data_IF_315507386553
#
_entry.id   IF_315507386553
#
_cell.length_a   1.000
_cell.length_b   1.000
_cell.length_c   1.000
_cell.angle_alpha   90.00
_cell.angle_beta   90.00
_cell.angle_gamma   90.00
#
_symmetry.space_group_name_H-M   'P 1'
#
loop_
_entity.id
_entity.type
_entity.pdbx_description
1 polymer ?
#
# COMPACT_ATOMS: atom_id res chain seq x y z
N UNK A 1 -5.07 13.38 -19.58
CA UNK A 1 -4.07 12.27 -18.66
C UNK A 1 -3.42 12.90 -17.72
N UNK A 2 -4.51 12.58 -16.33
CA UNK A 2 -3.67 12.59 -15.31
C UNK A 2 -3.64 11.36 -14.06
N UNK A 3 -2.72 11.22 -14.32
CA UNK A 3 -2.33 9.54 -13.56
C UNK A 3 -0.62 9.52 -12.94
N UNK A 4 0.24 10.83 -13.06
CA UNK A 4 1.44 11.01 -13.17
C UNK A 4 2.38 11.51 -12.02
N UNK A 5 1.41 12.84 -10.78
CA UNK A 5 1.84 13.64 -9.88
C UNK A 5 1.82 13.18 -8.62
N UNK A 6 0.48 12.24 -8.46
CA UNK A 6 0.74 11.56 -7.08
C UNK A 6 1.16 10.18 -6.61
N UNK A 7 1.82 9.69 -7.68
CA UNK A 7 2.57 8.35 -7.63
C UNK A 7 4.34 8.63 -7.40
N UNK A 8 4.60 9.85 -7.62
CA UNK A 8 5.79 10.69 -7.10
C UNK A 8 5.85 11.23 -6.08
N UNK A 9 4.84 11.78 -5.13
CA UNK A 9 5.09 12.30 -3.69
C UNK A 9 4.82 10.68 -2.80
N UNK A 10 4.27 9.48 -3.56
CA UNK A 10 4.01 8.54 -2.33
C UNK A 10 5.68 7.41 -2.26
N UNK A 11 6.79 7.83 -3.54
CA UNK A 11 7.92 7.01 -3.33
C UNK A 11 8.54 8.23 -2.65
N UNK A 12 8.35 9.60 -2.59
CA UNK A 12 9.12 10.37 -1.46
C UNK A 12 9.00 10.00 0.16
N UNK A 13 7.60 9.97 0.17
CA UNK A 13 6.84 9.53 1.58
C UNK A 13 7.85 8.19 1.90
N UNK A 14 7.57 7.28 1.26
CA UNK A 14 8.31 6.08 1.36
C UNK A 14 10.07 6.26 1.96
N UNK A 15 10.67 7.03 1.12
CA UNK A 15 12.18 7.13 0.74
C UNK A 15 12.34 7.53 2.64
N UNK A 16 11.70 8.66 2.81
CA UNK A 16 11.80 9.37 3.72
C UNK A 16 11.95 8.53 5.11
N UNK A 17 9.95 7.81 5.33
CA UNK A 17 9.89 6.31 6.39
C UNK A 17 10.90 5.75 6.50
N UNK A 18 11.81 5.22 5.77
CA UNK A 18 12.85 4.02 6.08
C UNK A 18 14.37 5.09 5.94
N UNK A 19 14.37 6.17 5.71
CA UNK A 19 15.78 6.62 5.74
C UNK A 19 15.89 6.91 7.51
N UNK A 20 14.64 7.57 8.08
CA UNK A 20 14.64 7.86 8.95
C UNK A 20 15.01 6.82 9.88
N UNK A 21 14.74 5.65 9.99
CA UNK A 21 14.78 4.38 10.51
C UNK A 21 16.16 3.66 10.42
N UNK A 22 16.77 4.29 9.58
CA UNK A 22 18.36 4.05 9.00
C UNK A 22 17.95 3.05 8.13
N UNK A 23 17.08 2.41 7.16
CA UNK A 23 16.68 1.73 5.80
C UNK A 23 17.16 2.33 4.92
N UNK A 24 17.48 1.83 3.66
CA UNK A 24 17.76 2.61 2.13
C UNK A 24 16.64 2.25 1.43
N UNK A 25 15.67 2.38 1.44
CA UNK A 25 14.76 2.27 0.17
C UNK A 25 15.38 1.57 -1.40
N UNK A 26 14.96 0.95 -1.61
CA UNK A 26 15.21 0.26 -2.70
C UNK A 26 14.50 0.03 -3.68
N UNK A 27 13.13 -0.09 -4.02
CA UNK A 27 12.42 -0.38 -5.12
C UNK A 27 10.45 -0.45 -4.14
N UNK A 28 9.67 -0.07 -4.98
CA UNK A 28 7.97 -0.35 -4.70
C UNK A 28 7.25 -1.14 -5.57
N UNK A 29 6.73 -2.21 -5.22
CA UNK A 29 6.14 -3.20 -6.52
C UNK A 29 4.93 -3.43 -6.05
N UNK A 30 3.90 -3.39 -6.73
CA UNK A 30 2.77 -3.94 -6.60
C UNK A 30 2.17 -5.76 -6.53
N UNK A 31 1.59 -6.25 -4.72
CA UNK A 31 1.74 -7.25 -4.93
C UNK A 31 0.96 -8.36 -5.81
N UNK A 32 1.57 -9.48 -6.13
CA UNK A 32 1.44 -10.65 -6.97
C UNK A 32 0.16 -11.50 -6.27
N UNK A 33 -0.24 -12.36 -7.20
CA UNK A 33 -1.38 -13.30 -6.44
C UNK A 33 -0.73 -14.24 -5.37
N UNK A 34 0.54 -14.84 -5.69
CA UNK A 34 1.43 -15.42 -5.11
C UNK A 34 2.04 -14.84 -4.15
N UNK A 35 2.86 -13.29 -3.96
CA UNK A 35 2.92 -12.37 -2.93
C UNK A 35 2.18 -12.55 -1.65
N UNK A 36 0.71 -12.19 -2.12
CA UNK A 36 -0.45 -12.17 -1.00
C UNK A 36 -0.39 -13.61 0.28
N UNK A 37 0.57 -14.65 -0.21
CA UNK A 37 0.44 -15.63 0.18
C UNK A 37 1.25 -16.19 1.51
N UNK A 38 2.53 -15.05 1.23
CA UNK A 38 3.44 -14.59 1.86
C UNK A 38 3.03 -13.02 2.65
N UNK A 39 2.09 -12.30 2.60
CA UNK A 39 1.54 -11.23 2.87
C UNK A 39 1.23 -11.65 4.60
N UNK A 40 1.87 -10.19 5.58
CA UNK A 40 1.08 -9.95 6.45
C UNK A 40 -0.01 -9.48 6.26
N UNK A 41 -0.58 -8.96 5.60
CA UNK A 41 -2.46 -8.62 5.38
C UNK A 41 -3.10 -9.54 5.12
N UNK A 42 -4.36 -9.75 5.66
CA UNK A 42 -5.43 -10.16 4.76
C UNK A 42 -5.83 -9.68 3.52
N UNK A 43 -5.49 -10.66 2.41
CA UNK A 43 -5.86 -10.58 1.27
C UNK A 43 -6.97 -9.75 1.08
N UNK A 44 -7.36 -8.67 0.04
CA UNK A 44 -8.56 -7.64 -0.13
C UNK A 44 -9.38 -8.85 -0.79
N UNK A 45 -10.58 -8.43 -0.43
CA UNK A 45 -11.57 -9.52 -0.91
C UNK A 45 -11.75 -8.59 -2.84
N UNK A 46 -11.59 -9.68 -3.58
CA UNK A 46 -11.94 -9.08 -5.07
C UNK A 46 -13.57 -8.37 -4.49
N UNK A 47 -13.02 -7.08 -5.39
CA UNK A 47 -14.05 -5.66 -5.18
C UNK A 47 -14.88 -6.45 -6.24
N UNK A 48 -16.33 -6.93 -5.49
CA UNK A 48 -17.26 -6.94 -5.96
C UNK A 48 -17.60 -5.97 -6.15
N UNK A 49 -17.30 -5.32 -7.81
CA UNK A 49 -18.40 -4.69 -8.49
C UNK A 49 -19.74 -4.16 -8.32
N UNK A 50 -20.14 -4.70 -7.30
CA UNK A 50 -22.05 -4.16 -7.12
C UNK A 50 -22.17 -2.94 -7.77
N UNK A 51 -22.73 -3.39 -8.48
CA UNK A 51 -23.52 -2.69 -9.99
C UNK A 51 -24.54 -1.67 -9.06
N UNK A 52 -24.55 -2.25 -7.70
CA UNK A 52 -25.77 -1.55 -6.60
C UNK A 52 -24.80 -0.25 -5.88
N UNK A 53 -24.19 1.01 -6.93
CA UNK A 53 -24.08 1.90 -6.14
C UNK A 53 -25.12 2.34 -5.66
N UNK A 54 -25.63 2.02 -4.17
CA UNK A 54 -27.01 2.76 -3.52
C UNK A 54 -26.29 4.72 -3.59
N UNK A 55 -27.43 5.78 -4.14
CA UNK A 55 -26.73 6.45 -4.17
C UNK A 55 -26.90 7.16 -2.56
N UNK A 56 -26.18 7.20 -1.47
CA UNK A 56 -26.64 8.08 -0.36
C UNK A 56 -26.47 9.47 -0.67
N UNK A 57 -27.34 10.35 -0.92
CA UNK A 57 -26.70 12.29 -1.16
C UNK A 57 -25.60 12.22 -2.55
N UNK A 58 -25.80 11.37 -3.28
CA UNK A 58 -24.89 11.56 -4.17
C UNK A 58 -23.45 11.76 -4.12
N UNK A 59 -22.69 10.98 -3.57
CA UNK A 59 -21.91 10.62 -2.81
C UNK A 59 -21.38 9.21 -3.22
N UNK A 60 -20.60 8.98 -4.35
CA UNK A 60 -20.03 7.58 -4.40
C UNK A 60 -19.47 6.96 -3.19
N UNK A 61 -20.12 6.15 -1.84
CA UNK A 61 -19.66 5.22 -1.06
C UNK A 61 -18.87 4.28 -1.10
N UNK A 62 -18.20 4.36 -2.40
CA UNK A 62 -17.23 2.91 -2.66
C UNK A 62 -15.98 3.09 -3.28
N UNK A 63 -15.37 4.85 -1.99
CA UNK A 63 -13.76 4.77 -2.51
C UNK A 63 -12.82 4.54 -1.61
N UNK A 64 -13.22 3.62 -0.67
CA UNK A 64 -12.45 3.31 0.10
C UNK A 64 -11.30 2.27 -0.44
N UNK A 65 -11.00 2.70 -1.17
CA UNK A 65 -9.71 1.70 -2.08
C UNK A 65 -8.41 1.72 -1.68
N UNK A 66 -8.72 0.93 -0.62
CA UNK A 66 -7.09 0.27 0.22
C UNK A 66 -6.25 -0.05 -1.02
N UNK A 67 -4.95 0.61 -1.08
CA UNK A 67 -4.01 0.14 -1.91
C UNK A 67 -3.07 -0.43 -0.71
N UNK A 68 -2.14 -1.25 -1.74
CA UNK A 68 -1.10 -1.93 -0.83
C UNK A 68 -0.29 -2.38 -2.05
N UNK A 69 1.37 -2.19 -1.62
CA UNK A 69 2.56 -2.38 -1.86
C UNK A 69 3.40 -3.37 -1.01
N UNK A 70 4.50 -3.83 -2.06
CA UNK A 70 5.47 -4.56 -0.95
C UNK A 70 6.61 -3.64 -1.40
N UNK A 71 7.45 -3.22 -0.78
CA UNK A 71 8.98 -2.37 -0.67
C UNK A 71 10.16 -2.88 0.36
N UNK A 72 10.85 -3.13 -0.88
CA UNK A 72 12.29 -3.54 -0.50
C UNK A 72 13.15 -2.55 -0.12
N UNK A 73 13.50 -2.75 0.99
CA UNK A 73 14.67 -2.01 1.71
C UNK A 73 15.74 -2.56 2.50
N UNK A 74 16.89 -1.86 2.38
CA UNK A 74 18.18 -2.67 2.74
C UNK A 74 18.62 -1.82 4.33
N UNK A 75 19.13 -2.66 5.17
CA UNK A 75 19.56 -2.04 6.62
C UNK A 75 20.73 -2.82 7.18
N UNK A 76 21.94 -2.33 6.82
CA UNK A 76 23.15 -2.99 7.78
C UNK A 76 23.86 -4.59 6.44
N UNK A 77 23.21 -3.72 5.42
CA UNK A 77 23.34 -4.94 4.24
C UNK A 77 22.40 -6.52 3.82
N UNK A 78 21.58 -6.05 5.08
CA UNK A 78 20.26 -6.92 4.84
C UNK A 78 19.14 -6.73 3.85
N UNK A 79 18.49 -7.36 3.33
CA UNK A 79 18.00 -7.02 2.49
C UNK A 79 16.47 -7.58 3.18
N UNK A 80 15.55 -6.48 3.43
CA UNK A 80 14.06 -6.66 4.06
C UNK A 80 12.98 -6.52 3.21
N UNK A 81 12.32 -6.82 3.37
CA UNK A 81 10.59 -6.37 2.72
C UNK A 81 9.45 -5.99 3.70
N UNK A 82 9.05 -5.30 3.07
CA UNK A 82 8.08 -4.77 3.98
C UNK A 82 6.74 -4.74 3.00
N UNK A 83 5.75 -4.61 3.90
CA UNK A 83 4.23 -4.39 3.45
C UNK A 83 3.67 -2.88 3.49
N UNK A 84 3.11 -2.64 2.94
CA UNK A 84 2.42 -0.92 3.23
C UNK A 84 0.56 -0.95 2.83
N UNK A 85 -0.22 -1.15 3.18
CA UNK A 85 -1.21 -0.43 3.33
C UNK A 85 -1.34 0.78 3.33
N UNK A 86 -2.58 1.31 1.79
CA UNK A 86 -2.69 2.97 2.36
C UNK A 86 -4.41 2.68 2.40
N UNK A 87 -4.60 3.08 3.21
CA UNK A 87 -6.18 3.20 3.64
C UNK A 87 -6.96 4.96 3.15
N UNK A 88 -7.24 5.18 2.21
CA UNK A 88 -7.72 6.63 1.74
C UNK A 88 -9.37 6.19 2.03
N UNK A 89 -9.63 7.45 3.17
CA UNK A 89 -11.32 7.59 3.26
C UNK A 89 -11.62 8.97 2.89
N UNK A 90 -12.81 8.56 2.01
CA UNK A 90 -13.28 9.99 1.60
C UNK A 90 -13.00 11.31 3.00
N UNK A 91 -12.36 12.19 2.07
CA UNK A 91 -12.45 13.38 3.19
C UNK A 91 -10.84 13.22 4.19
N UNK A 92 -10.94 12.35 4.49
CA UNK A 92 -9.44 12.29 5.21
C UNK A 92 -7.98 11.94 4.27
N UNK A 93 -6.65 12.56 5.31
CA UNK A 93 -5.00 11.85 4.52
C UNK A 93 -5.07 10.46 4.77
N UNK A 94 -4.67 9.80 3.59
CA UNK A 94 -4.05 8.58 3.60
C UNK A 94 -3.68 7.64 5.06
N UNK A 95 -4.25 6.71 5.22
CA UNK A 95 -3.31 6.18 6.68
C UNK A 95 -2.23 4.90 5.77
N UNK A 96 -1.18 5.16 6.25
CA UNK A 96 -0.14 4.87 6.03
C UNK A 96 0.23 3.41 7.13
N UNK A 97 -0.13 2.00 6.42
CA UNK A 97 0.21 0.74 7.50
C UNK A 97 1.23 0.14 7.03
N UNK A 98 2.57 -0.07 7.96
CA UNK A 98 3.39 -1.14 7.63
C UNK A 98 4.19 -2.24 8.33
N UNK A 99 3.77 -3.37 7.50
CA UNK A 99 4.68 -4.19 8.23
C UNK A 99 5.81 -5.00 7.73
N UNK A 100 6.72 -5.52 8.54
CA UNK A 100 7.69 -6.73 8.22
C UNK A 100 6.98 -7.85 7.84
N UNK A 101 7.26 -8.09 6.64
CA UNK A 101 7.28 -9.57 5.85
C UNK A 101 8.43 -10.49 6.99
N UNK A 102 7.74 -11.56 7.77
CA UNK A 102 8.38 -12.14 8.67
C UNK A 102 8.53 -13.58 7.58
N UNK A 103 9.51 -13.53 6.84
CA UNK A 103 9.88 -15.22 6.58
C UNK A 103 9.98 -16.28 7.99
N UNK A 104 9.07 -16.99 7.97
CA UNK A 104 9.17 -18.41 9.17
C UNK A 104 9.56 -19.44 8.05
N UNK A 105 11.10 -19.36 8.64
CA UNK A 105 11.74 -20.48 8.67
C UNK A 105 11.34 -21.81 9.13
#
# INVERSE_FOLDING_TARGET
MIKNRYFKKDNVQFEEYFRNRGYKFIQKQRPTKEDWKRSPFKKPKPVKISLISVNILGIPSSFDDDEYYILDVVKNNKKEIFWVEIKSRTLSKPKLIFKKQINRS
#
